data_IF_356706896563
#
_entry.id   IF_356706896563
#
_cell.length_a   1.000
_cell.length_b   1.000
_cell.length_c   1.000
_cell.angle_alpha   90.00
_cell.angle_beta   90.00
_cell.angle_gamma   90.00
#
_symmetry.space_group_name_H-M   'P 1'
#
loop_
_entity.id
_entity.type
_entity.pdbx_description
1 polymer ?
#
# COMPACT_ATOMS: atom_id res chain seq x y z
N UNK A 1 -19.57 -21.72 -2.67
CA UNK A 1 -18.38 -20.59 -3.14
C UNK A 1 -18.24 -20.79 -1.08
N UNK A 2 -16.99 -21.57 -0.89
CA UNK A 2 -16.26 -21.48 -0.08
C UNK A 2 -15.03 -20.20 0.20
N UNK A 3 -15.91 -19.35 1.19
CA UNK A 3 -15.06 -18.30 1.46
C UNK A 3 -13.34 -18.57 1.60
N UNK A 4 -12.49 -17.91 1.34
CA UNK A 4 -10.91 -17.97 1.83
C UNK A 4 -11.35 -17.26 3.08
N UNK A 5 -11.04 -18.24 4.21
CA UNK A 5 -10.66 -18.11 5.73
C UNK A 5 -9.87 -16.73 5.77
N UNK A 6 -10.05 -15.39 5.72
CA UNK A 6 -9.18 -14.40 5.91
C UNK A 6 -9.01 -13.37 7.55
N UNK A 7 -7.68 -13.75 7.93
CA UNK A 7 -7.76 -13.20 9.14
C UNK A 7 -6.48 -12.29 8.95
N UNK A 8 -7.00 -11.26 10.18
CA UNK A 8 -5.63 -10.25 10.23
C UNK A 8 -5.48 -10.36 11.87
N UNK A 9 -4.12 -10.37 11.96
CA UNK A 9 -3.83 -10.88 13.34
C UNK A 9 -2.28 -9.26 13.46
N UNK A 10 -2.79 -8.82 14.51
CA UNK A 10 -2.11 -7.10 14.80
C UNK A 10 -1.65 -8.05 16.58
N UNK A 11 0.06 -8.15 16.16
CA UNK A 11 0.60 -8.26 17.29
C UNK A 11 1.48 -6.75 17.77
N UNK A 12 0.99 -6.30 18.71
CA UNK A 12 1.12 -5.22 19.34
C UNK A 12 2.78 -5.76 20.22
N UNK A 13 4.04 -4.82 20.55
CA UNK A 13 5.15 -4.67 21.25
C UNK A 13 5.73 -3.78 21.71
N UNK A 14 6.50 -3.70 22.14
CA UNK A 14 6.71 -2.35 23.03
C UNK A 14 7.33 -1.26 22.33
N UNK A 15 8.14 -1.35 21.05
CA UNK A 15 8.44 -0.57 19.78
C UNK A 15 7.92 -0.72 19.28
N UNK A 16 7.05 -1.70 18.37
CA UNK A 16 6.74 -1.66 17.25
C UNK A 16 5.36 -2.51 17.38
N UNK A 17 4.26 -2.33 16.63
CA UNK A 17 3.17 -2.89 15.57
C UNK A 17 3.32 -4.18 14.50
N UNK A 18 3.13 -5.32 14.41
CA UNK A 18 3.35 -5.98 13.34
C UNK A 18 1.97 -6.56 13.23
N UNK A 19 1.35 -6.09 11.81
CA UNK A 19 -0.30 -6.38 11.41
C UNK A 19 0.06 -7.19 10.42
N UNK A 20 -0.06 -8.88 10.34
CA UNK A 20 -0.13 -10.04 9.36
C UNK A 20 -1.65 -9.60 8.91
N UNK A 21 -1.65 -9.88 7.25
CA UNK A 21 -2.99 -10.38 6.57
C UNK A 21 -3.07 -11.82 6.08
N UNK A 22 -3.63 -13.07 6.70
CA UNK A 22 -3.60 -14.15 6.76
C UNK A 22 -4.67 -15.10 5.46
N UNK A 23 -4.06 -15.74 4.45
CA UNK A 23 -5.32 -15.98 3.82
C UNK A 23 -5.11 -17.09 3.57
N UNK A 24 -6.02 -18.29 3.80
CA UNK A 24 -5.89 -19.60 3.73
C UNK A 24 -4.87 -20.28 4.67
N UNK A 25 -4.33 -19.56 6.03
CA UNK A 25 -3.72 -20.30 7.00
C UNK A 25 -2.11 -19.75 6.79
N UNK A 26 -1.83 -18.71 5.63
CA UNK A 26 -0.62 -18.33 5.27
C UNK A 26 -0.82 -16.56 5.29
N UNK A 27 0.65 -16.43 5.94
CA UNK A 27 0.64 -14.82 5.31
C UNK A 27 1.34 -14.42 4.23
N UNK A 28 0.39 -13.10 3.95
CA UNK A 28 -0.24 -12.59 2.41
C UNK A 28 0.34 -11.52 2.44
N UNK A 29 0.64 -10.54 3.59
CA UNK A 29 1.05 -9.07 3.50
C UNK A 29 1.33 -9.14 5.18
N UNK A 30 2.60 -8.30 5.08
CA UNK A 30 2.86 -8.15 6.67
C UNK A 30 3.25 -6.30 6.47
N UNK A 31 3.02 -5.37 7.55
CA UNK A 31 2.63 -4.34 7.85
C UNK A 31 3.38 -3.98 9.50
N UNK A 32 4.30 -3.25 8.80
CA UNK A 32 5.26 -2.63 10.29
C UNK A 32 4.95 -1.14 10.64
N UNK A 33 4.77 -0.60 12.26
CA UNK A 33 4.35 0.27 12.51
C UNK A 33 4.98 0.96 13.28
N UNK A 34 6.43 1.65 13.61
CA UNK A 34 7.01 2.28 14.10
C UNK A 34 6.13 2.81 15.76
N UNK A 35 5.94 2.17 17.08
CA UNK A 35 5.74 3.17 18.04
C UNK A 35 6.06 4.48 18.24
N UNK A 36 7.47 4.55 18.21
CA UNK A 36 8.25 6.06 18.52
C UNK A 36 7.36 7.28 17.54
N UNK A 37 6.98 7.06 16.71
CA UNK A 37 5.92 8.26 16.57
C UNK A 37 5.08 8.57 16.14
N UNK A 38 4.09 9.33 16.36
CA UNK A 38 2.34 9.37 15.18
C UNK A 38 2.47 9.03 14.29
N UNK A 39 0.92 8.59 13.25
CA UNK A 39 1.70 8.23 11.91
C UNK A 39 1.61 9.96 11.24
N UNK A 40 2.36 9.94 10.38
CA UNK A 40 2.99 11.10 10.02
C UNK A 40 1.77 10.96 8.54
N UNK A 41 1.56 10.31 7.39
CA UNK A 41 1.18 10.48 6.58
C UNK A 41 -0.39 10.35 6.63
N UNK A 42 -1.02 11.62 5.90
CA UNK A 42 -2.61 11.66 6.33
C UNK A 42 -2.67 12.67 7.46
N UNK A 43 -1.39 13.14 8.35
CA UNK A 43 -2.08 13.86 9.34
C UNK A 43 -1.96 15.30 9.24
N UNK A 44 -2.63 15.88 9.58
CA UNK A 44 -2.66 17.27 8.96
C UNK A 44 -1.91 18.43 9.91
N UNK A 45 -1.25 19.31 9.67
CA UNK A 45 -0.14 20.42 10.34
C UNK A 45 -0.78 21.75 10.52
N UNK A 46 -0.87 22.64 11.31
CA UNK A 46 -0.72 23.49 10.78
C UNK A 46 0.92 24.31 10.35
N UNK A 47 0.87 24.47 9.18
CA UNK A 47 2.10 24.61 8.74
C UNK A 47 2.54 26.60 8.35
N UNK A 48 3.70 26.75 8.51
CA UNK A 48 4.02 27.94 8.60
C UNK A 48 5.56 27.85 6.94
N UNK A 49 5.10 29.17 6.14
CA UNK A 49 6.12 28.61 4.96
C UNK A 49 7.02 29.42 5.24
N UNK A 50 8.38 29.00 4.82
CA UNK A 50 9.63 29.45 5.39
C UNK A 50 10.09 29.66 4.20
N UNK A 51 10.53 29.61 2.99
CA UNK A 51 11.05 29.86 1.77
C UNK A 51 10.12 29.41 0.73
N UNK A 52 10.01 30.32 -0.74
CA UNK A 52 9.60 30.42 -1.27
C UNK A 52 10.60 30.07 -2.84
N UNK A 53 10.57 28.84 -3.50
CA UNK A 53 11.45 28.65 -4.81
C UNK A 53 10.94 28.87 -6.00
N UNK A 54 10.79 29.72 -6.49
CA UNK A 54 10.41 29.70 -8.03
C UNK A 54 11.42 28.80 -8.66
N UNK A 55 12.72 29.01 -8.81
CA UNK A 55 13.35 27.93 -9.93
C UNK A 55 12.85 26.27 -10.08
N UNK A 56 12.24 26.18 -8.38
CA UNK A 56 12.14 24.74 -8.30
C UNK A 56 10.45 24.46 -8.46
N UNK A 57 9.12 25.94 -8.40
CA UNK A 57 8.12 25.78 -8.56
C UNK A 57 7.82 24.70 -7.07
N UNK A 58 8.44 25.79 -5.68
CA UNK A 58 7.56 24.92 -4.50
C UNK A 58 8.10 25.28 -3.69
N UNK A 59 7.79 25.45 -2.29
CA UNK A 59 7.93 26.22 -0.89
C UNK A 59 8.16 25.45 0.09
N UNK A 60 9.14 25.44 0.40
CA UNK A 60 9.57 25.01 2.34
C UNK A 60 8.40 25.39 2.96
N UNK A 61 7.75 24.51 4.10
CA UNK A 61 6.64 24.54 5.11
C UNK A 61 6.96 24.14 6.22
N UNK A 62 7.81 25.00 7.23
CA UNK A 62 7.34 24.43 8.83
C UNK A 62 6.40 23.86 9.35
N UNK A 63 6.45 22.45 9.36
CA UNK A 63 5.20 22.01 10.30
C UNK A 63 5.87 21.32 11.78
N UNK A 64 6.63 21.71 12.17
CA UNK A 64 7.66 21.06 13.96
C UNK A 64 8.30 20.07 13.41
N UNK A 65 8.86 19.49 12.75
CA UNK A 65 9.35 18.15 12.29
C UNK A 65 11.13 18.88 12.48
N UNK A 66 11.91 17.48 12.32
CA UNK A 66 12.83 18.43 12.37
C UNK A 66 13.38 18.84 11.02
N UNK A 67 12.92 18.79 9.81
CA UNK A 67 13.03 19.27 8.69
C UNK A 67 11.75 19.74 7.81
N UNK A 68 12.04 21.11 6.95
CA UNK A 68 10.86 21.85 6.82
C UNK A 68 10.39 20.67 5.64
N UNK A 69 9.39 20.93 5.59
CA UNK A 69 8.25 20.04 4.58
C UNK A 69 8.00 20.58 3.40
N UNK A 70 8.34 20.00 2.14
CA UNK A 70 8.52 20.40 0.94
C UNK A 70 6.90 20.51 -0.27
N UNK A 71 6.55 21.59 -0.08
CA UNK A 71 5.08 21.82 -1.09
C UNK A 71 5.33 21.92 -2.18
N UNK A 72 5.09 21.32 -3.25
CA UNK A 72 5.19 21.69 -4.58
C UNK A 72 4.14 22.39 -4.93
N UNK A 73 4.29 23.14 -6.44
CA UNK A 73 2.72 23.63 -6.54
C UNK A 73 1.45 23.15 -6.74
N UNK A 74 1.66 22.52 -7.82
CA UNK A 74 0.26 21.16 -8.04
C UNK A 74 -0.42 20.58 -6.57
N UNK A 75 0.49 20.86 -5.58
CA UNK A 75 0.31 20.10 -4.12
C UNK A 75 -0.43 21.80 -3.47
N UNK A 76 -0.28 22.68 -3.74
CA UNK A 76 -0.54 24.10 -3.24
C UNK A 76 -1.67 24.68 -4.01
N UNK A 77 -2.37 24.17 -5.06
CA UNK A 77 -3.81 24.59 -5.83
C UNK A 77 -4.49 23.45 -5.68
N UNK A 78 -6.18 23.99 -5.45
CA UNK A 78 -7.11 22.76 -5.57
C UNK A 78 -7.47 22.61 -6.77
N UNK A 79 -7.48 21.11 -6.88
CA UNK A 79 -7.90 20.80 -8.58
C UNK A 79 -9.01 20.95 -8.57
N UNK A 80 -9.21 22.02 -10.05
CA UNK A 80 -10.45 21.22 -10.79
C UNK A 80 -10.91 20.57 -10.85
N UNK A 81 -12.33 20.19 -11.27
CA UNK A 81 -12.80 19.07 -12.11
C UNK A 81 -12.80 19.25 -13.56
N UNK A 82 -12.26 18.43 -13.79
CA UNK A 82 -11.52 18.12 -15.54
C UNK A 82 -10.26 18.16 -16.07
N UNK A 83 -9.44 18.73 -15.67
CA UNK A 83 -8.25 19.26 -15.74
C UNK A 83 -7.06 18.18 -15.55
N UNK A 84 -6.60 17.16 -16.42
CA UNK A 84 -5.58 16.73 -16.13
C UNK A 84 -4.11 17.83 -16.54
N UNK A 85 -3.86 18.17 -15.42
CA UNK A 85 -2.46 19.33 -15.59
C UNK A 85 -2.05 18.87 -16.24
N UNK A 86 -1.72 19.29 -17.42
CA UNK A 86 -0.23 19.22 -18.40
C UNK A 86 0.45 20.43 -17.70
N UNK A 87 1.66 20.05 -17.33
CA UNK A 87 2.81 20.94 -16.19
C UNK A 87 2.79 22.37 -16.85
N UNK A 88 2.61 22.35 -17.94
CA UNK A 88 2.84 23.51 -19.39
C UNK A 88 1.76 25.13 -18.56
N UNK A 89 0.80 24.72 -17.37
CA UNK A 89 -0.32 25.71 -17.08
C UNK A 89 -0.17 25.60 -15.60
N UNK A 90 0.30 25.52 -15.24
CA UNK A 90 0.61 25.54 -13.31
C UNK A 90 1.01 27.04 -13.24
N UNK A 91 0.30 27.82 -12.35
CA UNK A 91 0.51 29.43 -11.62
C UNK A 91 2.39 29.33 -11.12
N UNK A 92 2.77 30.26 -11.13
CA UNK A 92 3.95 30.23 -10.60
C UNK A 92 3.84 30.17 -8.93
N UNK A 93 4.76 29.59 -8.21
CA UNK A 93 4.43 28.96 -6.85
C UNK A 93 4.51 30.59 -6.16
N UNK A 94 5.08 31.89 -6.03
CA UNK A 94 5.24 32.60 -5.58
C UNK A 94 3.93 33.76 -5.51
N UNK A 95 3.06 33.43 -6.85
CA UNK A 95 1.55 33.94 -7.05
C UNK A 95 0.82 33.04 -6.14
N UNK A 96 0.80 32.02 -5.59
CA UNK A 96 -0.05 31.04 -5.06
C UNK A 96 0.85 30.93 -3.01
N UNK A 97 1.75 30.89 -3.31
CA UNK A 97 2.21 31.13 -1.75
C UNK A 97 3.03 31.56 -1.27
N UNK A 98 3.14 32.88 -0.16
CA UNK A 98 4.17 33.83 0.69
C UNK A 98 4.92 33.57 1.66
N UNK A 99 6.29 33.84 1.44
CA UNK A 99 6.86 33.85 3.04
C UNK A 99 6.02 34.34 4.20
N UNK A 100 6.41 33.24 5.43
CA UNK A 100 5.15 33.97 6.46
C UNK A 100 4.05 33.45 6.63
N UNK A 101 2.75 33.06 5.16
CA UNK A 101 2.28 32.81 5.18
C UNK A 101 1.96 31.13 6.59
N UNK A 102 0.89 31.37 7.15
CA UNK A 102 0.32 30.18 7.99
C UNK A 102 -0.66 29.07 7.07
N UNK A 103 -0.60 27.76 6.58
CA UNK A 103 -1.74 27.45 5.58
C UNK A 103 -1.90 25.86 6.50
N UNK A 104 -3.10 25.81 6.10
CA UNK A 104 -3.32 23.75 6.69
C UNK A 104 -2.66 23.53 5.73
N UNK A 105 -1.98 22.23 5.84
CA UNK A 105 -1.35 21.09 5.55
C UNK A 105 -1.33 20.23 5.89
N UNK A 106 -1.54 18.76 4.33
CA UNK A 106 -1.36 17.67 5.03
C UNK A 106 -0.61 16.66 4.65
N UNK A 107 0.11 16.05 5.34
CA UNK A 107 1.23 14.93 4.96
C UNK A 107 1.13 13.44 3.31
N UNK A 108 1.92 14.00 2.85
CA UNK A 108 1.03 12.96 1.62
C UNK A 108 2.09 12.07 1.22
N UNK A 109 3.69 12.43 2.07
CA UNK A 109 4.53 11.17 2.03
C UNK A 109 5.64 11.54 3.07
N UNK A 110 6.00 10.48 3.58
CA UNK A 110 6.96 10.79 4.92
C UNK A 110 8.44 11.35 4.61
N UNK A 111 8.90 11.74 5.13
CA UNK A 111 10.61 12.25 5.55
C UNK A 111 11.37 10.88 4.91
N UNK A 112 12.18 11.28 4.17
CA UNK A 112 13.13 9.86 3.48
C UNK A 112 14.85 10.87 3.82
N UNK A 113 15.46 10.09 4.64
CA UNK A 113 17.02 10.19 4.17
C UNK A 113 17.04 11.71 4.84
N UNK A 114 17.22 12.38 3.80
CA UNK A 114 17.85 13.75 3.60
C UNK A 114 16.62 14.98 3.08
N UNK A 115 15.30 14.57 2.75
CA UNK A 115 14.41 14.98 1.84
C UNK A 115 13.40 15.20 3.16
N UNK A 116 12.30 16.39 3.34
CA UNK A 116 11.93 16.04 4.45
C UNK A 116 9.98 15.75 4.19
N UNK A 117 9.25 15.73 4.81
CA UNK A 117 8.12 15.38 4.31
C UNK A 117 7.92 16.24 3.32
N UNK A 118 6.71 15.43 2.02
CA UNK A 118 5.89 15.86 0.68
C UNK A 118 4.92 16.17 1.31
N UNK A 119 4.22 17.39 1.33
CA UNK A 119 2.96 18.12 1.78
C UNK A 119 2.26 18.28 0.29
N UNK A 120 0.19 18.71 1.29
CA UNK A 120 -0.12 19.18 0.34
C UNK A 120 -1.30 20.21 0.88
N UNK A 121 -2.05 21.31 0.42
CA UNK A 121 -3.29 22.26 0.67
C UNK A 121 -4.38 21.37 0.60
N UNK A 122 -4.14 20.44 -0.17
CA UNK A 122 -5.83 19.61 -0.78
C UNK A 122 -5.74 18.41 0.25
N UNK A 123 -6.96 18.93 1.10
CA UNK A 123 -7.24 18.02 2.18
C UNK A 123 -8.13 16.67 2.09
N UNK A 124 -7.50 15.49 1.82
CA UNK A 124 -8.30 14.27 1.82
C UNK A 124 -8.53 13.64 3.39
N UNK A 125 -9.78 13.20 3.35
CA UNK A 125 -10.40 12.88 4.74
C UNK A 125 -11.06 11.07 3.86
N UNK A 126 -10.00 10.31 4.15
CA UNK A 126 -10.92 8.91 3.85
C UNK A 126 -11.69 7.92 5.35
N UNK A 127 -12.69 7.78 4.75
CA UNK A 127 -13.61 7.05 5.18
C UNK A 127 -13.76 5.46 4.73
N UNK A 128 -14.60 4.45 4.63
CA UNK A 128 -15.18 3.20 4.38
C UNK A 128 -15.00 3.22 2.84
N UNK A 129 -16.40 4.03 2.48
CA UNK A 129 -16.78 3.96 0.98
C UNK A 129 -16.60 5.19 0.27
N UNK A 130 -15.87 6.00 0.79
CA UNK A 130 -15.88 7.13 0.01
C UNK A 130 -14.29 8.14 0.64
N UNK A 131 -13.79 8.54 -0.33
CA UNK A 131 -12.64 9.77 0.34
C UNK A 131 -13.39 11.47 0.01
N UNK A 132 -13.70 12.17 1.08
CA UNK A 132 -14.47 13.17 1.38
C UNK A 132 -13.21 14.48 0.91
N UNK A 133 -13.25 15.44 0.24
CA UNK A 133 -11.96 16.71 -0.27
C UNK A 133 -13.16 17.76 -0.07
N UNK A 134 -12.55 18.18 1.50
CA UNK A 134 -13.50 19.66 1.21
C UNK A 134 -13.12 20.78 1.12
N UNK A 135 -12.01 20.93 0.12
CA UNK A 135 -11.38 21.79 -0.43
C UNK A 135 -11.51 21.73 -1.94
N UNK A 136 -12.36 20.60 -2.55
CA UNK A 136 -12.17 20.75 -4.02
C UNK A 136 -13.31 20.03 -4.69
N UNK A 137 -14.13 20.31 -5.69
CA UNK A 137 -14.85 19.79 -6.51
C UNK A 137 -15.25 18.60 -6.96
N UNK A 138 -13.46 18.29 -6.85
CA UNK A 138 -13.34 16.69 -7.73
C UNK A 138 -14.39 15.44 -7.67
N UNK A 139 -14.74 14.92 -7.99
CA UNK A 139 -15.57 13.76 -8.19
C UNK A 139 -14.94 12.53 -8.79
N UNK A 140 -14.09 11.76 -8.07
CA UNK A 140 -13.53 10.63 -8.72
C UNK A 140 -14.54 9.31 -8.39
N UNK A 141 -14.20 8.26 -9.38
CA UNK A 141 -14.77 6.77 -8.90
C UNK A 141 -13.17 5.51 -8.89
N UNK A 142 -13.29 4.53 -7.94
CA UNK A 142 -11.83 4.32 -8.39
C UNK A 142 -11.69 3.30 -9.92
N UNK A 143 -10.74 3.33 -9.91
CA UNK A 143 -10.44 2.44 -11.48
C UNK A 143 -10.36 1.37 -11.32
N UNK A 144 -10.54 0.46 -10.25
CA UNK A 144 -11.01 -0.63 -9.99
C UNK A 144 -12.49 -1.17 -10.50
N UNK A 145 -13.27 -0.30 -10.50
CA UNK A 145 -14.49 -0.55 -10.80
C UNK A 145 -14.29 -0.10 -12.55
N UNK A 146 -14.23 -1.35 -13.03
CA UNK A 146 -14.73 -1.38 -14.50
C UNK A 146 -15.62 -1.37 -15.14
N UNK A 147 -16.85 -1.69 -14.67
CA UNK A 147 -18.40 -1.45 -15.38
C UNK A 147 -18.70 -0.49 -15.35
N UNK A 148 -18.67 0.16 -16.26
CA UNK A 148 -19.52 1.66 -17.04
C UNK A 148 -20.48 2.26 -16.52
N UNK A 149 -21.76 1.09 -16.67
CA UNK A 149 -22.81 1.52 -15.79
C UNK A 149 -23.19 1.76 -14.58
N UNK A 150 -22.10 1.03 -13.80
CA UNK A 150 -22.08 0.91 -12.43
C UNK A 150 -21.15 2.08 -12.21
N UNK A 151 -20.32 2.71 -12.90
CA UNK A 151 -19.39 3.82 -12.38
C UNK A 151 -20.28 5.18 -12.78
N UNK A 152 -21.11 5.01 -13.60
CA UNK A 152 -21.67 6.62 -14.16
C UNK A 152 -22.80 6.34 -13.05
N UNK A 153 -23.61 5.66 -12.33
CA UNK A 153 -24.28 5.61 -11.17
C UNK A 153 -23.92 5.94 -10.04
N UNK A 154 -22.39 5.47 -9.84
CA UNK A 154 -21.79 5.77 -8.51
C UNK A 154 -21.25 7.11 -9.02
N UNK A 155 -20.79 7.96 -9.84
CA UNK A 155 -21.15 9.15 -10.07
C UNK A 155 -22.20 10.05 -9.59
N UNK A 156 -23.48 9.84 -10.34
CA UNK A 156 -24.34 10.32 -10.01
C UNK A 156 -24.95 10.50 -8.82
N UNK A 157 -24.87 9.84 -7.93
CA UNK A 157 -24.55 9.37 -6.39
C UNK A 157 -23.23 10.23 -5.23
N UNK A 158 -21.82 9.83 -6.28
CA UNK A 158 -21.36 10.89 -5.70
C UNK A 158 -21.83 12.65 -5.36
N UNK A 159 -22.65 12.92 -6.82
CA UNK A 159 -22.67 14.23 -7.58
C UNK A 159 -23.75 14.84 -6.33
N UNK A 160 -25.12 13.49 -6.43
CA UNK A 160 -25.86 14.42 -5.26
C UNK A 160 -25.68 14.48 -3.73
N UNK A 161 -25.01 13.80 -3.22
CA UNK A 161 -24.32 13.62 -2.00
C UNK A 161 -23.28 14.93 -1.71
N UNK A 162 -22.37 15.28 -2.46
CA UNK A 162 -21.70 16.65 -2.17
C UNK A 162 -22.58 17.77 -2.36
N UNK A 163 -22.08 18.59 -1.58
CA UNK A 163 -22.07 20.10 -1.65
C UNK A 163 -21.11 21.14 -2.56
N UNK A 164 -21.53 22.07 -3.22
CA UNK A 164 -20.42 23.21 -4.17
C UNK A 164 -19.36 23.67 -3.58
N UNK A 165 -18.09 22.93 -3.50
CA UNK A 165 -17.30 23.06 -3.20
C UNK A 165 -16.27 21.86 -2.55
N UNK A 166 -17.01 20.70 -2.05
CA UNK A 166 -16.87 19.77 -1.65
C UNK A 166 -16.82 18.21 -3.15
N UNK A 167 -15.69 17.70 -2.96
CA UNK A 167 -15.28 16.58 -3.33
C UNK A 167 -15.30 15.23 -2.75
N UNK A 168 -15.39 14.42 -3.81
CA UNK A 168 -15.66 12.84 -3.19
C UNK A 168 -15.28 11.57 -4.04
N UNK A 169 -14.70 11.14 -3.99
CA UNK A 169 -13.82 9.99 -4.51
C UNK A 169 -14.57 8.85 -3.89
N UNK A 170 -15.39 8.25 -4.70
CA UNK A 170 -15.90 6.83 -4.52
C UNK A 170 -14.72 5.25 -4.37
N UNK A 171 -14.91 4.99 -3.25
CA UNK A 171 -13.40 3.85 -3.02
C UNK A 171 -14.16 2.28 -4.04
N UNK A 172 -13.08 1.22 -4.32
CA UNK A 172 -13.67 0.01 -4.39
C UNK A 172 -14.91 -0.66 -3.79
N UNK A 173 -14.35 -0.28 -2.04
CA UNK A 173 -15.53 -0.98 -1.36
C UNK A 173 -16.78 -0.37 -1.17
N UNK A 174 -17.45 0.77 -1.99
CA UNK A 174 -18.21 0.86 -2.20
C UNK A 174 -19.19 0.40 -3.35
N UNK A 175 -18.49 -0.32 -3.73
CA UNK A 175 -19.50 -1.24 -4.98
C UNK A 175 -21.01 -2.01 -4.48
N UNK A 176 -21.69 -1.83 -4.91
CA UNK A 176 -23.21 -2.94 -4.43
C UNK A 176 -23.71 -2.44 -3.43
N UNK A 177 -22.97 -1.26 -2.73
CA UNK A 177 -23.49 -0.45 -1.82
C UNK A 177 -25.10 0.62 -1.62
N UNK A 178 -25.93 0.30 -0.52
CA UNK A 178 -26.95 1.66 -1.13
C UNK A 178 -26.11 3.23 -0.58
N UNK A 179 -27.26 4.19 -0.90
CA UNK A 179 -27.02 5.56 -0.67
C UNK A 179 -27.10 5.62 0.98
N UNK A 180 -27.44 5.08 1.93
CA UNK A 180 -27.54 5.20 3.08
C UNK A 180 -26.27 4.99 3.59
N UNK A 181 -25.69 3.71 3.58
CA UNK A 181 -24.41 3.33 3.55
C UNK A 181 -23.40 4.79 3.59
N UNK A 182 -23.33 4.91 2.05
CA UNK A 182 -22.32 6.34 2.15
C UNK A 182 -22.77 7.55 2.38
N UNK A 183 -23.80 7.97 2.77
CA UNK A 183 -24.10 8.95 3.67
C UNK A 183 -23.92 9.32 4.71
N UNK A 184 -24.04 7.80 5.65
CA UNK A 184 -23.35 7.80 6.77
C UNK A 184 -22.14 7.20 6.90
N UNK A 185 -21.22 7.46 5.87
CA UNK A 185 -19.76 7.56 6.14
C UNK A 185 -19.35 8.84 6.06
N UNK A 186 -20.06 9.80 4.66
CA UNK A 186 -19.70 11.26 4.68
C UNK A 186 -20.01 11.99 5.69
N UNK A 187 -21.15 11.51 6.37
CA UNK A 187 -21.50 12.33 8.01
C UNK A 187 -20.77 12.44 8.78
N UNK A 188 -19.76 11.16 9.05
CA UNK A 188 -18.98 11.24 10.05
C UNK A 188 -17.44 11.71 9.15
N UNK A 189 -17.10 11.75 7.85
CA UNK A 189 -16.29 12.65 7.71
C UNK A 189 -16.34 14.05 7.24
N UNK A 190 -17.74 15.24 7.09
CA UNK A 190 -17.94 15.88 7.49
C UNK A 190 -17.87 16.63 9.10
N UNK A 191 -18.33 15.69 9.83
CA UNK A 191 -18.02 16.10 11.67
C UNK A 191 -16.67 16.08 11.88
N UNK A 192 -16.13 14.78 11.24
CA UNK A 192 -14.19 15.19 11.62
C UNK A 192 -13.96 16.24 10.45
N UNK A 193 -14.26 16.88 9.74
CA UNK A 193 -13.37 18.16 9.15
C UNK A 193 -14.31 19.09 9.98
N UNK A 194 -15.21 19.28 10.58
CA UNK A 194 -15.62 20.65 11.58
C UNK A 194 -15.14 20.87 13.06
N UNK A 195 -14.45 19.45 13.63
CA UNK A 195 -14.04 18.88 14.40
C UNK A 195 -12.60 19.87 13.82
N UNK A 196 -11.45 19.17 13.15
CA UNK A 196 -9.96 19.75 12.63
C UNK A 196 -10.32 21.32 12.01
N UNK A 197 -11.33 21.59 11.09
CA UNK A 197 -11.42 23.42 11.50
C UNK A 197 -11.44 24.20 12.41
N UNK A 198 -11.82 23.07 13.51
CA UNK A 198 -12.37 24.42 15.03
C UNK A 198 -11.08 24.18 15.71
N UNK A 199 -9.73 23.01 15.49
CA UNK A 199 -8.58 22.96 16.52
C UNK A 199 -7.83 23.70 15.35
N UNK A 200 -7.89 23.70 14.33
CA UNK A 200 -6.85 25.15 13.42
C UNK A 200 -6.78 25.93 13.81
N UNK A 201 -7.74 26.53 14.25
CA UNK A 201 -7.92 28.35 14.51
C UNK A 201 -7.13 28.12 15.97
N UNK A 202 -7.49 27.32 17.16
CA UNK A 202 -6.17 27.22 18.25
C UNK A 202 -4.99 26.82 18.29
N UNK A 203 -4.86 26.02 16.88
CA UNK A 203 -3.82 25.58 17.25
C UNK A 203 -2.46 26.22 16.72
N UNK A 204 -1.25 26.29 17.08
CA UNK A 204 0.07 27.70 16.98
C UNK A 204 0.65 26.59 15.36
N UNK A 205 1.17 27.70 15.04
CA UNK A 205 2.03 27.19 13.66
C UNK A 205 2.98 26.14 13.99
N UNK A 206 3.22 25.07 12.81
CA UNK A 206 4.33 24.11 13.19
C UNK A 206 3.40 22.84 14.24
N UNK A 207 2.68 23.15 14.80
CA UNK A 207 1.71 21.81 15.66
C UNK A 207 0.75 21.44 14.40
N UNK A 208 0.41 19.82 15.04
CA UNK A 208 -0.34 18.67 14.57
C UNK A 208 -1.86 19.59 14.84
N UNK A 209 -2.89 19.71 14.07
CA UNK A 209 -4.23 19.49 14.06
C UNK A 209 -4.85 18.88 14.32
N UNK A 210 -4.67 17.07 13.27
CA UNK A 210 -5.03 16.15 13.22
C UNK A 210 -3.89 15.20 13.29
N UNK A 211 -4.14 13.96 13.68
CA UNK A 211 -3.37 12.61 13.39
C UNK A 211 -4.08 11.63 12.53
N UNK A 212 -3.61 11.51 11.48
CA UNK A 212 -4.86 10.08 10.86
C UNK A 212 -4.45 9.01 11.55
N UNK A 213 -5.21 7.93 11.58
CA UNK A 213 -5.16 6.65 11.98
C UNK A 213 -3.80 6.05 11.77
N UNK A 214 -3.97 5.29 12.65
CA UNK A 214 -2.64 4.54 12.70
C UNK A 214 -2.55 2.97 11.73
N UNK A 215 -1.41 2.43 11.14
CA UNK A 215 -1.38 1.34 10.54
C UNK A 215 -2.46 0.28 10.93
N UNK A 216 -2.58 -0.03 12.01
CA UNK A 216 -3.57 -1.00 12.22
C UNK A 216 -5.02 -0.61 12.03
N UNK A 217 -5.85 0.54 12.36
CA UNK A 217 -7.13 1.45 12.14
C UNK A 217 -7.37 1.41 10.49
N UNK A 218 -6.12 1.68 10.14
CA UNK A 218 -6.04 1.85 8.71
C UNK A 218 -6.20 0.69 7.43
N UNK A 219 -5.84 -0.54 7.95
CA UNK A 219 -5.99 -1.74 7.81
C UNK A 219 -7.33 -2.49 8.17
N UNK A 220 -7.94 -2.20 9.29
CA UNK A 220 -8.85 -2.56 9.92
C UNK A 220 -10.50 -1.75 8.55
N UNK A 221 -10.14 -0.84 8.90
CA UNK A 221 -10.65 0.33 7.67
C UNK A 221 -10.97 -0.65 6.31
N UNK A 222 -9.83 -0.81 5.60
CA UNK A 222 -9.49 -1.17 4.52
C UNK A 222 -9.62 -2.36 3.88
N UNK A 223 -9.56 -3.36 4.88
CA UNK A 223 -8.65 -5.13 4.98
C UNK A 223 -10.08 -6.04 5.39
N UNK A 224 -11.22 -5.28 6.46
CA UNK A 224 -12.49 -5.87 6.61
C UNK A 224 -13.70 -5.62 5.85
N UNK A 225 -13.61 -7.06 4.92
CA UNK A 225 -14.80 -7.05 4.24
C UNK A 225 -15.53 -8.12 4.72
N UNK A 226 -16.71 -8.79 3.74
CA UNK A 226 -17.31 -9.59 4.21
C UNK A 226 -16.45 -11.18 4.20
N UNK A 227 -15.32 -11.01 3.44
CA UNK A 227 -14.34 -12.57 3.70
C UNK A 227 -13.49 -12.41 5.06
N UNK A 228 -13.48 -11.59 5.58
CA UNK A 228 -12.99 -11.31 6.88
C UNK A 228 -13.71 -12.37 8.10
N UNK A 229 -13.22 -13.49 8.99
CA UNK A 229 -13.59 -14.33 9.25
C UNK A 229 -13.12 -14.23 11.03
N UNK A 230 -12.06 -13.59 11.15
CA UNK A 230 -11.30 -12.90 12.51
C UNK A 230 -10.11 -11.79 11.91
N UNK A 231 -10.27 -10.84 13.20
CA UNK A 231 -9.37 -10.07 13.52
C UNK A 231 -8.62 -10.69 14.93
N UNK A 232 -7.87 -10.63 15.43
CA UNK A 232 -6.81 -10.90 17.00
C UNK A 232 -5.89 -10.40 17.09
N UNK A 233 -6.04 -9.53 18.15
CA UNK A 233 -5.39 -8.82 19.03
C UNK A 233 -4.27 -9.31 20.08
N UNK A 234 -3.30 -8.70 20.60
CA UNK A 234 -2.71 -8.78 21.55
C UNK A 234 -2.22 -8.11 22.63
N UNK A 235 -3.29 -6.57 22.83
CA UNK A 235 -3.04 -5.57 23.53
C UNK A 235 -4.45 -5.22 23.57
N UNK A 236 -4.92 -4.83 24.82
CA UNK A 236 -5.77 -4.90 25.29
C UNK A 236 -6.57 -3.03 24.81
N UNK A 237 -5.64 -2.30 24.77
CA UNK A 237 -5.71 -0.63 24.68
C UNK A 237 -6.14 -1.09 23.08
N UNK A 238 -5.44 -1.59 22.24
CA UNK A 238 -5.08 -1.27 20.66
C UNK A 238 -6.54 -2.43 20.18
N UNK A 239 -6.82 -3.55 21.19
CA UNK A 239 -8.25 -3.72 21.33
C UNK A 239 -9.89 -2.78 20.91
N UNK A 240 -9.29 -2.32 22.48
CA UNK A 240 -10.35 -1.42 22.51
C UNK A 240 -10.84 -0.02 21.01
N UNK A 241 -9.39 0.48 20.92
CA UNK A 241 -9.64 1.57 20.07
C UNK A 241 -10.06 0.78 18.55
N UNK A 242 -9.54 -0.51 18.17
CA UNK A 242 -10.03 -1.20 16.99
C UNK A 242 -11.80 -1.44 16.67
N UNK A 243 -12.34 -1.81 18.13
CA UNK A 243 -13.47 -2.11 18.62
C UNK A 243 -14.38 -0.87 18.49
N UNK A 244 -13.98 0.22 18.70
CA UNK A 244 -14.39 2.12 18.90
C UNK A 244 -14.76 1.91 17.31
N UNK A 245 -13.66 1.79 16.22
CA UNK A 245 -13.62 1.91 15.23
C UNK A 245 -14.40 1.04 14.11
N UNK A 246 -14.31 -0.34 14.79
CA UNK A 246 -15.28 -1.25 14.02
C UNK A 246 -16.78 -0.69 14.31
N UNK A 247 -16.93 -0.15 15.60
CA UNK A 247 -18.30 -0.17 15.75
C UNK A 247 -19.32 1.34 14.92
N UNK A 248 -18.15 2.17 14.89
CA UNK A 248 -18.62 3.40 13.67
C UNK A 248 -18.65 2.63 12.12
N UNK A 249 -17.59 1.90 11.53
CA UNK A 249 -17.37 1.94 10.52
C UNK A 249 -17.98 -0.05 9.81
N UNK A 250 -18.10 -0.44 10.76
CA UNK A 250 -18.16 -1.72 10.24
C UNK A 250 -18.80 -2.85 11.48
N UNK A 251 -19.67 -2.24 12.23
CA UNK A 251 -20.52 -2.98 13.47
C UNK A 251 -20.88 -4.61 13.31
N UNK A 252 -21.28 -4.97 12.29
CA UNK A 252 -21.35 -6.57 11.91
C UNK A 252 -20.15 -7.20 12.30
N UNK A 253 -18.69 -6.83 12.56
CA UNK A 253 -17.81 -7.16 12.53
C UNK A 253 -17.27 -7.15 13.40
N UNK A 254 -17.90 -6.63 14.45
CA UNK A 254 -17.33 -6.58 15.87
C UNK A 254 -17.10 -8.05 16.72
N UNK A 255 -18.48 -9.00 16.64
CA UNK A 255 -18.15 -9.91 16.68
C UNK A 255 -17.08 -11.31 16.01
N UNK A 256 -16.32 -10.95 15.14
CA UNK A 256 -14.65 -11.34 14.69
C UNK A 256 -13.74 -10.85 15.43
N UNK A 257 -13.91 -9.55 15.91
CA UNK A 257 -12.38 -9.43 17.06
C UNK A 257 -12.67 -9.86 18.23
N UNK A 258 -10.96 -10.30 18.53
CA UNK A 258 -10.62 -11.20 19.69
C UNK A 258 -8.98 -10.68 20.31
N UNK A 259 -9.60 -10.58 21.82
CA UNK A 259 -8.46 -10.20 22.50
C UNK A 259 -7.54 -11.49 22.53
N UNK A 260 -6.39 -11.46 22.34
CA UNK A 260 -5.65 -12.70 23.19
C UNK A 260 -4.34 -12.11 23.57
N UNK A 261 -4.19 -12.78 24.68
CA UNK A 261 -3.12 -11.80 25.63
C UNK A 261 -1.59 -13.35 24.96
N UNK A 262 -1.35 -13.01 23.97
CA UNK A 262 -0.34 -14.48 23.15
C UNK A 262 0.42 -13.65 22.32
N UNK A 263 1.72 -14.32 21.91
CA UNK A 263 2.55 -13.92 21.08
C UNK A 263 1.97 -14.79 19.58
N UNK A 264 1.05 -13.88 18.67
CA UNK A 264 -0.16 -14.03 17.66
C UNK A 264 1.27 -14.82 16.65
N UNK A 265 2.06 -13.77 16.29
CA UNK A 265 3.10 -14.85 15.35
C UNK A 265 3.54 -16.22 15.32
N UNK A 266 3.67 -16.36 16.83
CA UNK A 266 4.08 -17.83 17.17
C UNK A 266 2.70 -18.60 17.19
N UNK A 267 1.60 -18.53 17.54
CA UNK A 267 -0.18 -18.54 18.00
C UNK A 267 -0.06 -20.05 16.20
N UNK A 268 0.42 -18.51 15.40
CA UNK A 268 -0.41 -18.94 13.84
C UNK A 268 0.37 -19.23 12.90
N UNK A 269 1.66 -19.88 13.19
CA UNK A 269 3.22 -20.09 12.39
C UNK A 269 3.59 -19.38 11.71
N UNK A 270 3.50 -17.88 11.56
CA UNK A 270 3.64 -16.58 11.19
C UNK A 270 5.42 -16.44 10.72
N UNK A 271 5.80 -16.54 11.98
CA UNK A 271 7.51 -16.42 11.62
C UNK A 271 7.67 -17.55 10.82
N UNK A 272 7.44 -18.71 10.57
CA UNK A 272 8.29 -19.48 9.14
C UNK A 272 8.14 -18.63 8.15
N UNK A 273 6.97 -18.38 7.71
CA UNK A 273 6.49 -17.85 6.60
C UNK A 273 7.30 -16.17 6.41
N UNK A 274 7.49 -15.53 7.35
CA UNK A 274 8.41 -14.25 7.31
C UNK A 274 9.59 -14.45 6.98
N UNK A 275 10.25 -15.86 7.65
CA UNK A 275 12.00 -16.05 7.35
C UNK A 275 12.04 -16.50 5.83
N UNK A 276 11.04 -17.28 5.50
CA UNK A 276 10.73 -17.68 4.14
C UNK A 276 11.06 -16.37 3.46
N UNK A 277 10.14 -15.49 3.51
CA UNK A 277 9.82 -14.37 2.52
C UNK A 277 11.21 -13.12 3.08
N UNK A 278 12.06 -13.39 3.51
CA UNK A 278 13.28 -12.77 3.51
C UNK A 278 14.71 -13.24 3.06
N UNK A 279 14.28 -15.10 2.39
CA UNK A 279 15.11 -15.28 1.60
C UNK A 279 15.07 -15.37 -0.23
N UNK A 280 16.37 -15.36 -0.34
CA UNK A 280 16.07 -15.53 -2.07
C UNK A 280 15.24 -16.83 -2.23
N UNK A 281 15.37 -17.91 -2.03
CA UNK A 281 15.40 -19.40 -2.42
C UNK A 281 13.83 -19.79 -1.78
N UNK A 282 12.68 -19.88 -2.48
CA UNK A 282 10.95 -20.46 -1.77
C UNK A 282 11.04 -21.90 -2.49
N UNK A 283 10.79 -22.53 -2.17
CA UNK A 283 10.03 -24.18 -2.47
C UNK A 283 8.73 -24.07 -2.58
N UNK A 284 8.55 -24.82 -3.61
CA UNK A 284 6.81 -25.62 -3.96
C UNK A 284 6.96 -26.37 -3.28
N UNK A 285 5.33 -26.66 -3.08
CA UNK A 285 5.27 -28.02 -2.28
C UNK A 285 5.05 -29.80 -3.66
N UNK A 286 5.47 -29.37 -4.98
CA UNK A 286 5.84 -29.93 -6.05
C UNK A 286 7.36 -30.32 -5.79
N UNK A 287 7.81 -29.39 -5.55
CA UNK A 287 9.14 -29.81 -4.88
C UNK A 287 10.11 -29.05 -5.83
N UNK A 288 9.23 -28.19 -6.79
CA UNK A 288 10.32 -26.73 -7.99
C UNK A 288 10.60 -26.21 -6.76
N UNK A 289 11.12 -24.96 -7.00
CA UNK A 289 11.30 -23.64 -6.22
C UNK A 289 11.60 -22.23 -7.04
N UNK A 290 11.30 -21.07 -6.49
CA UNK A 290 10.98 -19.98 -6.87
C UNK A 290 12.90 -18.97 -5.93
N UNK A 291 13.13 -18.51 -7.24
CA UNK A 291 14.62 -17.60 -6.89
C UNK A 291 14.28 -16.28 -7.24
N UNK A 292 13.97 -15.78 -6.17
CA UNK A 292 13.91 -13.68 -6.28
C UNK A 292 15.27 -13.06 -6.03
N UNK A 293 15.54 -12.31 -6.96
CA UNK A 293 16.81 -11.56 -7.21
C UNK A 293 16.10 -9.92 -7.39
N UNK A 294 16.20 -9.44 -6.17
CA UNK A 294 15.90 -7.78 -5.84
C UNK A 294 17.64 -7.11 -7.63
N UNK A 295 17.19 -6.64 -8.39
CA UNK A 295 18.21 -5.24 -8.52
C UNK A 295 17.71 -3.70 -8.07
N UNK A 296 18.66 -2.93 -8.56
CA UNK A 296 18.24 -1.24 -8.17
C UNK A 296 16.96 -1.35 -9.10
N UNK A 297 16.96 -1.84 -10.59
CA UNK A 297 15.92 -1.57 -11.52
C UNK A 297 14.56 -2.30 -11.35
N UNK A 298 14.73 -3.31 -10.99
CA UNK A 298 13.99 -4.64 -11.28
C UNK A 298 14.05 -5.53 -10.26
N UNK A 299 12.90 -6.48 -9.71
CA UNK A 299 12.80 -7.64 -9.35
C UNK A 299 12.39 -8.73 -10.43
N UNK A 300 13.45 -9.54 -10.18
CA UNK A 300 14.04 -10.91 -10.97
C UNK A 300 12.92 -12.09 -10.54
N UNK A 301 12.27 -13.04 -10.89
CA UNK A 301 11.50 -14.56 -10.40
C UNK A 301 12.40 -15.43 -11.58
N UNK A 302 12.83 -16.46 -11.04
CA UNK A 302 12.99 -17.56 -12.05
C UNK A 302 12.27 -18.57 -11.32
N UNK A 303 11.93 -19.58 -11.81
CA UNK A 303 10.78 -20.89 -11.70
C UNK A 303 11.99 -21.67 -12.03
N UNK A 304 11.91 -22.82 -10.69
CA UNK A 304 12.77 -23.77 -11.13
C UNK A 304 12.20 -25.39 -10.95
N UNK A 305 12.15 -26.45 -11.77
CA UNK A 305 11.50 -28.00 -11.29
C UNK A 305 12.29 -28.63 -10.64
N UNK A 306 13.19 -28.09 -9.86
CA UNK A 306 13.88 -28.77 -8.57
C UNK A 306 14.14 -30.27 -9.05
N UNK A 307 13.86 -31.40 -7.94
CA UNK A 307 13.69 -32.54 -8.36
C UNK A 307 12.74 -32.90 -8.60
N UNK A 308 11.72 -32.52 -9.30
CA UNK A 308 10.47 -32.95 -9.23
C UNK A 308 10.31 -33.78 -11.00
N UNK A 309 9.99 -35.12 -10.67
CA UNK A 309 9.96 -36.29 -11.65
C UNK A 309 8.47 -36.47 -11.69
N UNK A 310 7.68 -35.54 -13.24
CA UNK A 310 6.51 -36.15 -13.30
C UNK A 310 6.04 -37.62 -13.86
N UNK A 311 4.40 -37.40 -13.71
CA UNK A 311 4.13 -39.20 -13.61
C UNK A 311 3.42 -39.18 -15.12
N UNK A 312 3.16 -38.34 -15.59
CA UNK A 312 2.03 -38.43 -17.18
C UNK A 312 3.46 -37.42 -18.33
N UNK A 313 3.37 -36.64 -18.71
CA UNK A 313 4.02 -36.09 -19.58
C UNK A 313 5.13 -34.42 -19.12
N UNK A 314 6.37 -34.23 -19.66
CA UNK A 314 7.13 -33.56 -19.79
C UNK A 314 6.56 -31.94 -19.47
N UNK A 315 5.63 -31.64 -20.56
CA UNK A 315 4.70 -30.84 -20.92
C UNK A 315 3.62 -30.60 -19.63
N UNK A 316 2.84 -31.14 -19.23
CA UNK A 316 2.01 -31.64 -18.38
C UNK A 316 2.56 -31.00 -16.80
N UNK A 317 3.91 -31.56 -16.58
CA UNK A 317 4.57 -31.86 -15.58
C UNK A 317 4.66 -29.95 -15.06
N UNK A 318 5.61 -29.58 -16.55
CA UNK A 318 6.13 -27.60 -16.95
C UNK A 318 4.55 -27.09 -16.33
N UNK A 319 3.91 -26.92 -16.94
CA UNK A 319 2.81 -26.74 -16.78
C UNK A 319 2.10 -26.51 -15.21
N UNK A 320 1.88 -27.39 -14.71
CA UNK A 320 1.36 -27.94 -13.16
C UNK A 320 2.53 -26.79 -12.38
N UNK A 321 3.79 -27.32 -12.60
CA UNK A 321 4.92 -26.72 -11.76
C UNK A 321 4.61 -24.71 -11.85
N UNK A 322 4.41 -24.25 -13.24
CA UNK A 322 4.44 -22.78 -13.01
C UNK A 322 3.13 -22.69 -13.04
N UNK A 323 2.19 -23.00 -13.00
CA UNK A 323 0.68 -22.50 -12.49
C UNK A 323 0.59 -22.62 -10.87
N UNK A 324 1.12 -23.39 -9.76
CA UNK A 324 2.08 -23.43 -9.00
C UNK A 324 2.72 -22.63 -8.61
N UNK A 325 3.92 -22.28 -9.23
CA UNK A 325 5.11 -20.58 -9.38
C UNK A 325 4.21 -19.60 -9.18
N UNK A 326 3.14 -19.48 -10.10
CA UNK A 326 2.31 -18.50 -10.27
C UNK A 326 1.54 -18.09 -9.25
N UNK A 327 1.04 -19.10 -8.02
CA UNK A 327 0.61 -18.57 -7.09
C UNK A 327 1.37 -18.11 -6.09
N UNK A 328 2.48 -18.51 -5.45
CA UNK A 328 3.14 -18.48 -5.08
C UNK A 328 4.28 -17.13 -4.90
N UNK A 329 4.72 -17.05 -5.95
CA UNK A 329 5.59 -16.13 -7.08
C UNK A 329 4.18 -14.45 -6.35
N UNK A 330 2.79 -14.42 -7.00
CA UNK A 330 1.73 -13.12 -6.92
C UNK A 330 1.99 -12.92 -5.28
N UNK A 331 1.64 -14.12 -4.50
CA UNK A 331 1.67 -14.22 -2.68
C UNK A 331 3.04 -13.59 -2.64
N UNK A 332 4.16 -14.05 -2.72
CA UNK A 332 5.33 -13.72 -1.89
C UNK A 332 5.98 -12.19 -2.64
N UNK A 333 5.44 -11.80 -4.03
CA UNK A 333 5.31 -10.16 -4.42
C UNK A 333 4.50 -9.40 -3.15
N UNK A 334 3.52 -10.09 -2.72
CA UNK A 334 2.40 -9.19 -1.99
C UNK A 334 3.36 -9.06 -0.75
N UNK A 335 3.76 -10.21 -0.07
CA UNK A 335 4.18 -10.37 1.57
C UNK A 335 5.56 -9.89 1.80
N UNK A 336 6.50 -9.87 0.63
CA UNK A 336 7.41 -8.85 0.24
C UNK A 336 7.51 -7.55 -0.41
N UNK A 337 6.15 -7.26 -0.30
CA UNK A 337 5.72 -5.61 -0.88
C UNK A 337 6.95 -5.59 -1.95
N UNK A 338 7.13 -5.66 -3.04
CA UNK A 338 8.07 -5.71 -4.14
C UNK A 338 6.79 -4.50 -4.85
N UNK A 339 7.84 -3.72 -5.15
CA UNK A 339 7.26 -2.69 -6.12
C UNK A 339 7.98 -2.33 -7.49
N UNK A 340 7.84 -1.80 -8.57
CA UNK A 340 8.26 -1.36 -9.68
C UNK A 340 7.95 -2.33 -10.65
N UNK A 341 9.09 -2.66 -11.58
CA UNK A 341 9.35 -3.24 -12.66
C UNK A 341 9.54 -5.14 -11.88
N UNK A 342 8.73 -6.05 -12.75
CA UNK A 342 8.58 -7.29 -11.87
C UNK A 342 8.34 -8.38 -13.31
N UNK A 343 9.71 -9.29 -13.40
CA UNK A 343 9.99 -9.95 -14.32
C UNK A 343 9.76 -11.25 -14.14
N UNK A 344 9.03 -12.50 -14.46
CA UNK A 344 9.07 -13.64 -14.09
C UNK A 344 9.62 -14.99 -14.90
N UNK A 345 10.30 -15.42 -14.91
CA UNK A 345 11.10 -16.30 -15.71
C UNK A 345 10.21 -17.97 -15.39
N UNK A 346 9.17 -18.31 -15.85
CA UNK A 346 8.73 -19.52 -15.89
C UNK A 346 9.59 -20.38 -16.77
N UNK A 347 9.28 -21.73 -16.26
CA UNK A 347 9.98 -22.98 -16.87
C UNK A 347 9.18 -23.10 -18.65
N UNK A 348 9.99 -23.38 -19.54
CA UNK A 348 9.81 -23.12 -20.86
C UNK A 348 8.52 -24.47 -21.38
N UNK A 349 8.04 -23.46 -22.02
CA UNK A 349 6.14 -24.15 -22.50
C UNK A 349 6.66 -24.44 -23.85
N UNK A 350 6.55 -25.45 -24.63
CA UNK A 350 6.05 -25.73 -26.04
C UNK A 350 4.64 -25.42 -26.62
N UNK A 351 3.84 -25.62 -26.15
CA UNK A 351 2.44 -24.98 -26.05
C UNK A 351 2.00 -24.28 -26.03
N UNK A 352 1.92 -23.04 -27.24
CA UNK A 352 1.17 -21.22 -26.62
C UNK A 352 0.20 -21.79 -25.53
N UNK A 353 -0.88 -22.65 -25.68
CA UNK A 353 -1.79 -22.83 -25.19
C UNK A 353 -1.36 -22.69 -23.52
N UNK A 354 -0.23 -23.90 -23.43
CA UNK A 354 -0.10 -23.71 -22.11
C UNK A 354 0.76 -22.26 -21.35
N UNK A 355 1.46 -21.37 -22.23
CA UNK A 355 1.54 -20.38 -22.45
C UNK A 355 0.54 -19.01 -21.60
N UNK A 356 -0.50 -19.31 -22.27
CA UNK A 356 -1.38 -18.36 -21.98
C UNK A 356 -2.56 -19.04 -21.16
N UNK A 357 -2.39 -20.10 -20.42
CA UNK A 357 -2.91 -20.39 -19.23
C UNK A 357 -1.93 -19.98 -18.14
N UNK A 358 -0.76 -19.85 -18.30
CA UNK A 358 -0.06 -19.57 -17.42
C UNK A 358 -0.81 -17.62 -17.10
N UNK A 359 -0.83 -16.98 -18.46
CA UNK A 359 -0.51 -15.57 -18.79
C UNK A 359 -2.38 -15.73 -17.97
N UNK A 360 -3.06 -16.08 -18.29
CA UNK A 360 -4.25 -16.37 -17.86
C UNK A 360 -4.52 -16.60 -15.95
N UNK A 361 -3.85 -17.52 -15.57
CA UNK A 361 -3.66 -17.23 -14.27
C UNK A 361 -3.05 -16.34 -13.20
N UNK A 362 -1.59 -15.55 -14.13
CA UNK A 362 -1.31 -14.48 -13.53
C UNK A 362 -2.50 -12.80 -13.44
N UNK A 363 -2.72 -13.34 -14.81
CA UNK A 363 -3.84 -11.86 -14.51
C UNK A 363 -4.91 -11.99 -13.83
N UNK A 364 -5.61 -13.46 -13.19
CA UNK A 364 -6.52 -13.95 -12.15
C UNK A 364 -5.82 -13.34 -11.12
N UNK A 365 -4.45 -13.81 -10.25
CA UNK A 365 -3.82 -13.94 -9.12
C UNK A 365 -3.45 -12.59 -8.85
N UNK A 366 -3.12 -11.68 -9.85
CA UNK A 366 -3.14 -10.50 -9.27
C UNK A 366 -4.00 -9.60 -8.63
N UNK A 367 -5.48 -9.95 -9.34
CA UNK A 367 -6.79 -9.00 -8.87
C UNK A 367 -6.59 -9.04 -7.29
N UNK A 368 -5.89 -10.55 -6.59
CA UNK A 368 -6.04 -10.50 -5.28
C UNK A 368 -5.51 -9.06 -4.32
N UNK A 369 -4.45 -8.78 -5.09
CA UNK A 369 -4.12 -7.53 -4.77
C UNK A 369 -4.06 -6.02 -4.45
N UNK A 370 -4.56 -5.46 -3.26
CA UNK A 370 -4.41 -3.99 -2.79
C UNK A 370 -4.47 -3.10 -3.79
N UNK A 371 -3.04 -3.43 -4.58
CA UNK A 371 -2.13 -2.11 -4.72
C UNK A 371 -2.63 -2.45 -6.72
N UNK A 372 -2.27 -1.40 -7.38
CA UNK A 372 -2.13 -1.68 -8.78
C UNK A 372 -0.80 -2.17 -9.56
N UNK A 373 -1.74 -3.71 -9.55
CA UNK A 373 -0.71 -4.15 -10.53
C UNK A 373 -1.03 -4.31 -11.60
N UNK A 374 0.16 -4.10 -13.34
CA UNK A 374 -0.54 -4.37 -14.33
C UNK A 374 0.17 -5.29 -15.20
N UNK A 375 0.15 -6.21 -15.76
CA UNK A 375 0.61 -7.38 -16.43
C UNK A 375 0.06 -7.16 -17.62
N UNK A 376 1.56 -6.99 -18.43
CA UNK A 376 1.96 -6.47 -19.67
C UNK A 376 2.01 -7.35 -20.45
N UNK A 377 2.73 -8.82 -20.43
CA UNK A 377 2.08 -10.04 -21.60
C UNK A 377 3.69 -11.08 -21.39
N UNK A 378 3.74 -11.38 -22.15
CA UNK A 378 4.72 -12.63 -22.30
C UNK A 378 5.81 -11.58 -23.58
N UNK A 379 6.88 -11.72 -23.01
CA UNK A 379 8.20 -11.03 -24.03
C UNK A 379 8.69 -12.30 -24.99
N UNK A 380 8.90 -11.49 -25.79
CA UNK A 380 9.77 -12.70 -27.13
C UNK A 380 10.70 -13.49 -26.65
N UNK A 381 11.40 -13.62 -25.58
CA UNK A 381 12.02 -14.14 -24.82
C UNK A 381 10.75 -15.30 -23.78
N UNK A 382 10.37 -15.06 -23.52
CA UNK A 382 8.93 -15.77 -23.14
C UNK A 382 8.39 -15.54 -21.50
N UNK A 383 9.27 -14.34 -21.22
CA UNK A 383 8.93 -14.18 -19.83
C UNK A 383 7.60 -12.91 -19.57
N UNK A 384 6.90 -13.12 -18.14
CA UNK A 384 6.12 -12.33 -17.80
C UNK A 384 6.51 -11.09 -17.50
N UNK A 385 5.79 -9.84 -17.81
CA UNK A 385 6.19 -8.92 -17.59
C UNK A 385 5.28 -8.02 -17.05
N UNK A 386 5.28 -7.47 -15.60
CA UNK A 386 4.76 -6.74 -14.94
C UNK A 386 4.87 -5.92 -14.37
N UNK A 387 4.22 -4.50 -13.84
CA UNK A 387 4.20 -3.44 -12.78
C UNK A 387 3.54 -3.59 -11.61
N UNK A 388 4.07 -3.37 -10.37
CA UNK A 388 3.34 -3.05 -9.29
C UNK A 388 3.46 -1.59 -8.57
N UNK A 389 2.51 -0.95 -8.16
CA UNK A 389 3.03 0.65 -7.66
C UNK A 389 3.54 0.44 -5.95
N UNK A 390 4.49 0.98 -6.23
CA UNK A 390 5.71 1.31 -5.20
C UNK A 390 5.03 2.29 -3.96
N UNK A 391 4.52 1.47 -2.70
CA UNK A 391 3.99 2.71 -1.97
C UNK A 391 4.56 2.98 -0.84
N UNK A 392 5.32 1.82 -0.55
CA UNK A 392 6.53 1.67 0.84
C UNK A 392 7.59 0.69 0.26
N UNK A 393 8.94 0.89 1.53
CA UNK A 393 9.28 -0.12 1.44
C UNK A 393 9.22 -1.31 1.14
N UNK A 394 10.20 -2.32 0.94
CA UNK A 394 9.96 -3.71 0.76
C UNK A 394 10.22 -4.04 2.01
N UNK A 395 10.00 -5.50 2.51
CA UNK A 395 9.77 -6.38 3.85
C UNK A 395 11.94 -5.82 4.08
N UNK A 396 12.48 -6.77 2.91
CA UNK A 396 13.91 -6.80 2.71
C UNK A 396 14.27 -5.40 3.42
N UNK A 397 13.79 -4.27 3.03
CA UNK A 397 14.24 -2.75 3.08
C UNK A 397 14.12 -2.46 4.78
N UNK A 398 12.91 -3.07 5.35
CA UNK A 398 12.30 -2.59 6.51
C UNK A 398 13.06 -3.61 7.81
N UNK A 399 13.87 -4.85 7.60
CA UNK A 399 14.29 -5.84 8.32
C UNK A 399 15.56 -6.21 8.28
N UNK A 400 16.39 -6.00 7.42
CA UNK A 400 17.31 -6.04 6.68
C UNK A 400 18.97 -4.89 6.89
N UNK A 401 19.68 -5.22 7.13
CA UNK A 401 20.87 -4.22 7.12
C UNK A 401 21.48 -5.04 5.96
N UNK A 402 22.45 -4.03 5.01
CA UNK A 402 23.46 -4.17 4.15
C UNK A 402 24.66 -4.80 4.81
N UNK A 403 24.80 -6.23 4.58
CA UNK A 403 25.89 -6.50 5.05
C UNK A 403 27.54 -6.10 5.19
N UNK A 404 28.19 -6.29 6.55
CA UNK A 404 29.22 -5.25 6.52
C UNK A 404 30.47 -5.78 6.18
N UNK A 405 30.48 -7.21 5.55
CA UNK A 405 31.62 -8.38 4.83
C UNK A 405 31.60 -7.72 3.37
N UNK A 406 30.67 -7.81 2.85
CA UNK A 406 30.00 -7.83 1.41
C UNK A 406 29.48 -6.41 1.04
N UNK A 407 29.33 -5.53 1.44
CA UNK A 407 29.00 -4.41 1.09
C UNK A 407 27.44 -5.26 -0.04
N UNK A 408 26.43 -5.56 0.27
CA UNK A 408 25.51 -6.07 -0.54
C UNK A 408 25.76 -7.18 -1.66
N UNK A 409 27.26 -7.24 -2.08
CA UNK A 409 27.53 -8.15 -3.17
C UNK A 409 27.13 -9.48 -3.42
N UNK A 410 27.27 -9.95 -2.50
CA UNK A 410 26.93 -11.53 -2.22
C UNK A 410 28.12 -12.46 -2.18
N UNK A 411 29.03 -12.21 -2.51
CA UNK A 411 30.69 -13.07 -2.02
C UNK A 411 31.61 -11.57 -1.55
N UNK A 412 32.76 -12.76 -1.82
CA UNK A 412 34.19 -11.87 -1.22
C UNK A 412 35.08 -12.02 -2.30
N UNK A 413 36.27 -11.66 -2.30
CA UNK A 413 37.51 -11.96 -3.36
C UNK A 413 37.86 -13.17 -2.47
N UNK A 414 37.98 -14.08 -3.03
CA UNK A 414 39.09 -15.14 -2.49
C UNK A 414 40.56 -14.75 -2.47
N UNK A 415 40.65 -15.08 -0.57
CA UNK A 415 42.30 -15.09 -0.32
C UNK A 415 43.12 -15.40 -1.60
N UNK A 416 43.71 -14.65 -1.98
CA UNK A 416 44.89 -14.83 -2.76
C UNK A 416 45.11 -14.72 -4.28
N UNK A 417 44.65 -13.89 -5.14
CA UNK A 417 45.06 -13.61 -6.05
C UNK A 417 46.10 -12.02 -5.88
N UNK A 418 46.93 -12.28 -5.89
CA UNK A 418 48.06 -10.83 -5.61
C UNK A 418 47.81 -10.54 -7.41
N UNK A 419 47.20 -9.50 -7.19
CA UNK A 419 47.34 -8.67 -8.69
C UNK A 419 48.71 -8.33 -8.50
N UNK A 420 49.78 -8.82 -9.16
CA UNK A 420 51.01 -7.77 -9.36
C UNK A 420 50.81 -6.50 -10.48
N UNK A 421 50.63 -5.38 -9.64
CA UNK A 421 50.41 -4.48 -10.86
C UNK A 421 51.69 -5.14 -11.88
N UNK A 422 51.76 -5.02 -13.49
CA UNK A 422 52.14 -5.09 -14.51
C UNK A 422 52.23 -3.64 -15.26
#
# INVERSE_FOLDING_TARGET
VTGLDKMIVIQSEQEETKIGVVEEGRLVELYLEDKKGAPLVGSIYKGKVENVLPGMQAAFVNIGLAKNAFLFVQEAIPQAAGEQDSEEHLPPIETVVKEGQEMMVQIIKEPNGQKGARISTQITLAGRYLVYLPTSDHIGISRKIEDEAEREALKQLADKLRVPGEGLIIRTVARGRDEQELTGDLAVLKAKWQQIKKKYLTTPPGAAVYFDLSIAERLVRDFVKDDVTAIVVNDPALHEQISTHLTVFSPEKLNNLKLVEEDLLFKYQLYDELEIALQSKVRLKSGGYLVFNQTEALMVIDVNTGKFVGQKSLEDTVLRINLEAVKEACRQIRLRNVGGIIIIDFIDMKRDENKQHVLEAVQEEVKKDQLRVTVLGLTNLGLVEMTRKKVRPSLANQLLVECATCSGAGYVRKQAVTIQHL
#
